data_IF_670061257108
#
_entry.id   IF_670061257108
#
_cell.length_a   1.000
_cell.length_b   1.000
_cell.length_c   1.000
_cell.angle_alpha   90.00
_cell.angle_beta   90.00
_cell.angle_gamma   90.00
#
_symmetry.space_group_name_H-M   'P 1'
#
loop_
_entity.id
_entity.type
_entity.pdbx_description
1 polymer ?
#
# COMPACT_ATOMS: atom_id res chain seq x y z
N UNK A 1 -7.65 -34.72 14.87
CA UNK A 1 -7.48 -34.11 14.07
C UNK A 1 -8.48 -33.73 13.34
N UNK A 2 -9.31 -32.53 13.39
CA UNK A 2 -10.31 -32.22 12.62
C UNK A 2 -10.49 -32.17 11.05
N UNK A 3 -11.18 -32.60 10.27
CA UNK A 3 -10.80 -32.77 8.52
C UNK A 3 -11.39 -31.38 7.78
N UNK A 4 -11.30 -30.37 8.54
CA UNK A 4 -11.92 -28.73 8.01
C UNK A 4 -10.48 -28.06 8.27
N UNK A 5 -9.29 -27.79 9.00
CA UNK A 5 -8.10 -26.76 8.26
C UNK A 5 -7.17 -26.69 7.26
N UNK A 6 -8.30 -26.18 6.24
CA UNK A 6 -7.64 -25.78 4.90
C UNK A 6 -6.53 -24.73 5.19
N UNK A 7 -5.64 -25.86 4.43
CA UNK A 7 -4.18 -25.24 5.10
C UNK A 7 -3.44 -24.49 4.42
N UNK A 8 -3.85 -23.55 4.55
CA UNK A 8 -3.59 -21.87 3.77
C UNK A 8 -2.36 -21.52 3.47
N UNK A 9 -1.41 -21.39 1.90
CA UNK A 9 -0.20 -21.92 1.31
C UNK A 9 0.38 -20.65 2.23
N UNK A 10 1.84 -21.13 2.49
CA UNK A 10 2.84 -20.66 3.39
C UNK A 10 2.82 -19.25 2.53
N UNK A 11 3.00 -17.90 3.23
CA UNK A 11 3.61 -16.76 2.79
C UNK A 11 5.12 -16.64 2.89
N UNK A 12 6.24 -16.20 2.04
CA UNK A 12 7.40 -15.90 2.13
C UNK A 12 7.29 -14.37 2.96
N UNK A 13 8.11 -14.24 4.38
CA UNK A 13 8.88 -13.16 4.57
C UNK A 13 9.72 -11.88 3.63
N UNK A 14 9.28 -11.14 3.45
CA UNK A 14 10.28 -9.89 1.99
C UNK A 14 10.93 -8.91 3.24
N UNK A 15 10.54 -8.62 4.33
CA UNK A 15 10.62 -7.52 4.62
C UNK A 15 10.51 -7.46 6.74
N UNK A 16 11.31 -6.96 7.68
CA UNK A 16 11.17 -7.31 9.12
C UNK A 16 11.57 -6.00 9.81
N UNK A 17 10.42 -5.52 10.42
CA UNK A 17 10.79 -4.06 11.10
C UNK A 17 10.22 -4.96 13.12
N UNK A 18 11.31 -4.31 14.04
CA UNK A 18 10.97 -4.23 15.20
C UNK A 18 10.41 -3.27 15.76
N UNK A 19 9.56 -3.29 16.87
CA UNK A 19 9.56 -1.91 17.87
C UNK A 19 10.56 -1.96 19.20
N UNK A 20 11.01 -0.61 18.48
CA UNK A 20 11.92 -0.30 18.98
C UNK A 20 12.34 -0.39 20.85
N UNK A 21 11.13 0.18 21.76
CA UNK A 21 11.00 -0.31 22.65
C UNK A 21 10.31 -1.47 23.33
N UNK A 22 9.72 -2.25 22.69
CA UNK A 22 9.48 -3.69 22.66
C UNK A 22 9.93 -4.73 22.08
N UNK A 23 11.04 -5.26 22.13
CA UNK A 23 11.85 -6.21 21.25
C UNK A 23 10.67 -7.31 20.57
N UNK A 24 10.21 -7.63 21.55
CA UNK A 24 9.25 -8.71 21.56
C UNK A 24 7.96 -8.45 20.38
N UNK A 25 7.93 -7.41 19.98
CA UNK A 25 6.98 -6.95 18.93
C UNK A 25 7.80 -6.83 17.83
N UNK A 26 7.03 -7.20 16.58
CA UNK A 26 8.07 -7.24 15.51
C UNK A 26 6.73 -6.89 14.33
N UNK A 27 6.84 -6.37 12.67
CA UNK A 27 6.50 -6.82 11.89
C UNK A 27 6.73 -7.54 10.76
N UNK A 28 6.40 -8.17 10.26
CA UNK A 28 6.49 -9.18 9.20
C UNK A 28 5.82 -8.83 7.64
N UNK A 29 6.71 -8.24 6.50
CA UNK A 29 6.34 -7.59 5.27
C UNK A 29 6.27 -9.00 4.20
N UNK A 30 5.26 -9.49 3.68
CA UNK A 30 5.22 -10.74 3.42
C UNK A 30 5.28 -10.23 1.29
N UNK A 31 5.23 -11.32 0.73
CA UNK A 31 5.71 -11.45 -0.50
C UNK A 31 3.90 -11.04 -1.59
N UNK A 32 2.78 -11.33 -0.34
CA UNK A 32 1.41 -10.84 -0.82
C UNK A 32 1.04 -9.59 -0.66
N UNK A 33 2.14 -9.16 0.00
CA UNK A 33 1.92 -7.80 0.01
C UNK A 33 0.54 -7.09 1.22
N UNK A 34 1.21 -8.32 2.38
CA UNK A 34 0.42 -8.36 3.63
C UNK A 34 1.24 -7.91 4.79
N UNK A 35 1.19 -7.02 5.20
CA UNK A 35 2.05 -6.84 6.60
C UNK A 35 1.45 -7.74 7.71
N UNK A 36 2.32 -8.66 8.89
CA UNK A 36 1.83 -9.25 10.17
C UNK A 36 2.21 -8.79 10.81
N UNK A 37 1.76 -7.82 12.08
CA UNK A 37 2.03 -7.71 13.45
C UNK A 37 2.23 -9.00 14.09
N UNK A 38 3.55 -9.34 14.60
CA UNK A 38 3.90 -10.39 15.34
C UNK A 38 4.57 -10.20 16.81
N UNK A 39 3.77 -11.02 17.52
CA UNK A 39 4.31 -10.58 18.87
C UNK A 39 5.42 -12.33 19.69
N UNK A 40 6.57 -12.13 19.68
CA UNK A 40 6.97 -13.69 20.25
C UNK A 40 6.80 -14.21 21.72
N UNK A 41 6.40 -13.51 22.58
CA UNK A 41 5.46 -14.00 24.09
C UNK A 41 4.34 -14.46 23.24
N UNK A 42 3.16 -14.19 22.30
CA UNK A 42 2.14 -14.59 22.46
C UNK A 42 1.95 -16.31 23.15
N UNK A 43 0.85 -16.53 23.30
CA UNK A 43 0.35 -18.15 24.27
C UNK A 43 0.26 -18.60 22.76
N UNK A 44 -1.05 -17.89 21.94
CA UNK A 44 -2.07 -18.83 20.89
C UNK A 44 -1.20 -18.31 19.48
N UNK A 45 -1.37 -18.94 18.30
CA UNK A 45 -1.11 -18.25 17.10
C UNK A 45 -1.95 -17.16 16.54
N UNK A 46 -3.06 -16.89 16.70
CA UNK A 46 -3.90 -15.66 16.57
C UNK A 46 -2.81 -14.56 17.45
N UNK A 47 -2.53 -14.89 18.91
CA UNK A 47 -1.86 -14.08 19.53
C UNK A 47 -0.27 -13.47 18.91
N UNK A 48 0.24 -14.38 18.49
CA UNK A 48 1.77 -14.43 17.72
C UNK A 48 1.40 -14.10 16.73
N UNK A 49 0.01 -13.88 15.75
CA UNK A 49 0.33 -13.23 14.33
C UNK A 49 -1.01 -12.44 14.48
N UNK A 50 -0.96 -11.43 14.99
CA UNK A 50 -2.52 -10.53 15.80
C UNK A 50 -2.97 -9.65 14.51
N UNK A 51 -2.24 -8.88 13.87
CA UNK A 51 -2.79 -7.96 13.23
C UNK A 51 -2.50 -8.28 11.72
N UNK A 52 -3.00 -7.92 10.58
CA UNK A 52 -2.97 -7.96 9.02
C UNK A 52 -3.14 -6.80 8.69
N UNK A 53 -2.38 -6.56 7.70
CA UNK A 53 -2.50 -4.80 6.80
C UNK A 53 -2.69 -5.50 5.55
N UNK A 54 -3.39 -5.34 4.51
CA UNK A 54 -3.41 -5.47 3.11
C UNK A 54 -3.11 -4.09 2.59
N UNK A 55 -1.44 -4.33 2.88
CA UNK A 55 -0.42 -3.51 2.50
C UNK A 55 -0.35 -3.24 0.95
N UNK A 56 -0.33 -3.75 0.14
CA UNK A 56 0.45 -3.56 -1.35
C UNK A 56 -0.58 -4.77 -2.44
N UNK A 57 -0.04 -4.13 -3.63
CA UNK A 57 -0.69 -5.63 -4.58
C UNK A 57 0.43 -6.28 -4.34
N UNK A 58 1.37 -6.35 -4.62
CA UNK A 58 2.84 -6.94 -4.66
C UNK A 58 3.62 -7.19 -3.28
N UNK A 59 5.01 -7.50 -3.45
CA UNK A 59 5.60 -7.91 -2.07
C UNK A 59 6.10 -6.40 -1.19
N UNK A 60 5.92 -6.89 -0.17
CA UNK A 60 6.50 -5.87 0.96
C UNK A 60 8.03 -5.30 1.16
N UNK A 61 8.82 -4.66 0.40
CA UNK A 61 9.60 -4.63 -0.02
C UNK A 61 10.69 -4.20 1.19
N UNK A 62 10.07 -2.97 2.08
CA UNK A 62 10.82 -2.16 2.99
C UNK A 62 9.43 -2.23 4.10
N UNK A 63 9.98 -2.27 5.53
CA UNK A 63 9.08 -1.88 6.21
C UNK A 63 9.76 -0.84 7.10
N UNK A 64 9.61 0.16 8.04
CA UNK A 64 9.84 1.45 8.95
C UNK A 64 9.27 1.89 9.70
N UNK A 65 9.44 2.11 10.76
CA UNK A 65 8.78 2.67 11.89
C UNK A 65 9.39 4.15 12.13
N UNK A 66 8.49 5.18 12.47
CA UNK A 66 9.15 6.39 12.37
C UNK A 66 9.87 7.16 13.57
N UNK A 67 11.08 7.04 13.80
CA UNK A 67 11.47 7.19 15.09
C UNK A 67 11.28 7.51 16.44
N UNK A 68 10.33 9.00 16.02
CA UNK A 68 9.50 9.79 16.88
C UNK A 68 8.36 9.44 17.15
N UNK A 69 7.41 8.49 16.04
CA UNK A 69 6.14 7.93 16.48
C UNK A 69 5.86 6.79 15.83
N UNK A 70 6.22 5.92 17.06
CA UNK A 70 6.80 4.53 16.87
C UNK A 70 5.50 3.45 16.20
N UNK A 71 3.74 4.32 16.67
CA UNK A 71 2.87 3.98 16.22
C UNK A 71 2.30 4.16 14.79
N UNK A 72 3.23 5.00 14.25
CA UNK A 72 3.46 5.42 12.86
C UNK A 72 4.67 4.84 11.79
N UNK A 73 4.51 4.00 10.88
CA UNK A 73 5.28 3.09 9.70
C UNK A 73 5.02 3.20 8.64
N UNK A 74 6.31 3.43 7.84
CA UNK A 74 6.34 3.56 6.33
C UNK A 74 6.87 1.70 5.68
N UNK A 75 5.60 1.84 4.86
CA UNK A 75 6.21 0.59 4.26
C UNK A 75 6.39 0.74 2.19
N UNK A 76 7.19 0.62 1.80
CA UNK A 76 7.51 0.28 -0.10
C UNK A 76 7.22 -1.11 -0.63
N UNK A 77 6.38 -0.92 -1.21
CA UNK A 77 6.09 -2.23 -1.92
C UNK A 77 5.26 -1.44 -3.35
N UNK A 78 4.93 -2.47 -4.48
CA UNK A 78 4.91 -1.97 -6.00
C UNK A 78 5.09 -0.68 -6.67
N UNK A 79 4.05 0.22 -6.72
CA UNK A 79 4.80 1.70 -6.91
C UNK A 79 4.35 2.48 -6.15
N UNK A 80 3.86 2.25 -4.97
CA UNK A 80 3.85 3.41 -3.85
C UNK A 80 4.11 3.11 -2.55
N UNK A 81 4.74 4.40 -2.06
CA UNK A 81 5.10 4.24 -0.73
C UNK A 81 3.71 4.80 0.52
N UNK A 82 3.48 4.11 1.44
CA UNK A 82 2.64 4.03 2.14
C UNK A 82 2.60 4.00 3.60
N UNK A 83 2.08 5.03 4.67
CA UNK A 83 2.32 5.78 5.90
C UNK A 83 1.30 5.38 6.60
N UNK A 84 1.30 4.10 7.66
CA UNK A 84 0.21 3.58 8.59
C UNK A 84 0.00 3.84 9.59
N UNK A 85 -0.79 3.76 10.77
CA UNK A 85 -0.73 4.10 11.89
C UNK A 85 -1.54 2.60 12.23
N UNK A 86 -0.76 2.16 13.32
CA UNK A 86 -1.23 0.76 14.27
C UNK A 86 -2.87 1.07 14.76
N UNK A 87 -2.76 2.51 14.78
CA UNK A 87 -4.59 2.57 15.45
C UNK A 87 -5.57 2.42 13.94
N UNK A 88 -5.16 2.26 12.50
CA UNK A 88 -5.80 2.39 11.78
C UNK A 88 -5.70 0.52 10.84
N UNK A 89 -6.34 -0.08 10.79
CA UNK A 89 -6.21 -1.82 10.57
C UNK A 89 -6.52 -1.85 9.04
N UNK A 90 -7.33 -0.86 8.54
CA UNK A 90 -8.32 -1.61 7.31
C UNK A 90 -7.41 -0.90 5.78
N UNK A 91 -7.02 0.69 6.21
CA UNK A 91 -6.54 1.64 5.44
C UNK A 91 -5.39 2.05 5.74
N UNK A 92 -3.93 2.69 4.72
CA UNK A 92 -2.55 3.55 4.88
C UNK A 92 -3.45 5.06 5.13
N UNK A 93 -3.21 5.73 6.34
CA UNK A 93 -3.64 7.12 6.66
C UNK A 93 -2.51 8.57 5.81
N UNK A 94 -1.64 8.05 5.06
CA UNK A 94 -1.09 8.67 4.15
C UNK A 94 -0.56 7.79 2.95
N UNK A 95 -0.72 8.25 1.33
CA UNK A 95 -0.35 7.77 0.45
C UNK A 95 0.85 8.39 -0.88
N UNK A 96 1.78 8.20 -1.45
CA UNK A 96 2.23 8.73 -2.54
C UNK A 96 1.45 8.60 -3.67
N UNK A 97 1.60 8.97 -4.66
CA UNK A 97 1.02 8.91 -5.98
C UNK A 97 1.26 7.56 -6.44
N UNK A 98 0.34 6.94 -7.48
CA UNK A 98 1.76 5.66 -8.30
C UNK A 98 2.82 6.14 -8.97
N UNK A 99 4.03 5.76 -8.84
CA UNK A 99 5.18 5.95 -9.39
C UNK A 99 5.00 5.41 -10.84
N UNK A 100 6.45 5.84 -12.20
CA UNK A 100 6.07 5.32 -13.49
C UNK A 100 7.40 4.61 -12.92
N UNK A 101 7.93 3.89 -12.21
CA UNK A 101 8.92 3.54 -12.04
C UNK A 101 8.38 2.51 -10.31
N UNK A 102 9.00 1.49 -10.46
CA UNK A 102 8.84 0.54 -9.17
C UNK A 102 9.68 1.37 -8.57
N UNK A 103 8.93 0.84 -7.19
CA UNK A 103 10.13 1.80 -5.53
C UNK A 103 10.42 0.27 -5.24
N UNK A 104 11.95 0.43 -4.73
CA UNK A 104 12.50 -0.81 -4.42
C UNK A 104 12.32 -0.37 -3.08
N UNK A 105 13.03 0.22 -2.46
CA UNK A 105 13.28 0.52 -1.00
C UNK A 105 13.10 2.12 -0.93
N UNK A 106 12.93 2.12 0.25
CA UNK A 106 12.88 3.32 1.14
C UNK A 106 12.87 3.21 2.79
N UNK A 107 12.82 4.47 3.36
CA UNK A 107 13.15 4.78 5.10
C UNK A 107 12.83 6.35 4.94
N UNK A 108 12.54 6.22 6.54
CA UNK A 108 12.33 7.45 7.48
C UNK A 108 13.68 7.87 7.63
N UNK A 109 14.24 9.71 7.48
CA UNK A 109 14.84 9.99 8.43
C UNK A 109 15.06 10.16 9.76
N UNK A 110 15.97 9.64 10.42
CA UNK A 110 16.02 9.60 12.00
C UNK A 110 15.96 11.15 12.70
N UNK A 111 16.21 12.15 11.99
CA UNK A 111 16.34 12.55 12.80
C UNK A 111 15.42 13.93 12.53
N UNK A 112 15.04 14.11 11.14
CA UNK A 112 13.40 14.74 10.42
C UNK A 112 12.30 14.09 9.96
N UNK A 113 11.90 14.35 11.32
CA UNK A 113 10.74 12.72 11.45
C UNK A 113 9.60 13.03 10.57
N UNK A 114 9.25 14.26 9.95
CA UNK A 114 8.29 14.23 8.71
C UNK A 114 8.95 13.92 7.32
N UNK A 115 10.61 13.71 7.08
CA UNK A 115 10.60 13.36 5.54
C UNK A 115 11.49 11.65 5.97
N UNK A 116 10.90 11.21 4.50
CA UNK A 116 11.32 10.01 4.16
C UNK A 116 11.87 10.13 2.83
N UNK A 117 12.45 9.00 2.37
CA UNK A 117 12.97 8.89 1.17
C UNK A 117 12.53 7.73 0.05
N UNK A 118 12.23 7.42 -0.79
CA UNK A 118 11.95 6.19 -1.52
C UNK A 118 13.19 5.84 -2.78
N UNK A 119 13.92 4.95 -2.58
CA UNK A 119 14.60 4.85 -4.02
C UNK A 119 13.62 3.77 -5.39
N UNK A 120 13.85 4.40 -6.34
CA UNK A 120 13.68 4.04 -7.78
C UNK A 120 13.98 3.04 -8.32
N UNK A 121 13.21 2.43 -9.37
CA UNK A 121 13.94 1.18 -10.37
C UNK A 121 14.88 1.85 -11.44
N UNK A 122 14.66 3.14 -11.78
CA UNK A 122 14.85 3.50 -12.80
C UNK A 122 16.43 4.97 -12.33
N UNK A 123 16.72 4.12 -10.89
CA UNK A 123 18.01 5.30 -10.33
C UNK A 123 17.82 6.55 -9.39
N UNK A 124 16.55 6.66 -9.79
CA UNK A 124 15.95 7.92 -9.02
C UNK A 124 16.09 7.72 -7.41
N UNK A 125 16.62 8.50 -6.38
CA UNK A 125 16.14 8.57 -5.38
C UNK A 125 14.75 9.93 -4.60
N UNK A 126 14.20 9.67 -4.34
CA UNK A 126 13.51 11.08 -4.06
C UNK A 126 12.96 11.07 -2.66
N UNK A 127 13.22 12.69 -2.53
CA UNK A 127 12.75 13.00 -0.55
C UNK A 127 11.37 13.87 -0.59
N UNK A 128 10.77 13.31 0.12
CA UNK A 128 9.30 13.20 0.71
C UNK A 128 9.30 14.34 1.99
N UNK A 129 8.90 15.31 2.16
CA UNK A 129 8.63 15.80 3.88
C UNK A 129 7.35 16.34 3.67
N UNK A 130 5.88 15.08 4.36
CA UNK A 130 5.00 15.41 4.61
C UNK A 130 4.46 16.28 5.48
N UNK A 131 5.35 17.13 5.62
CA UNK A 131 4.11 18.92 6.19
C UNK A 131 4.41 19.54 4.75
N UNK A 132 5.29 19.40 4.28
CA UNK A 132 5.52 20.51 2.84
C UNK A 132 4.28 19.56 1.58
N UNK A 133 4.52 18.68 1.37
CA UNK A 133 3.52 17.84 0.35
C UNK A 133 3.27 16.89 0.33
N UNK A 134 2.27 16.32 0.17
CA UNK A 134 1.83 14.88 0.40
C UNK A 134 2.03 14.57 -1.05
N UNK A 135 1.34 15.17 -1.72
CA UNK A 135 0.88 14.55 -3.33
C UNK A 135 2.16 14.10 -4.29
N UNK A 136 3.40 14.74 -3.85
CA UNK A 136 4.43 14.43 -4.65
C UNK A 136 5.70 14.62 -3.59
N UNK A 137 6.81 14.13 -4.29
CA UNK A 137 8.37 13.93 -3.74
C UNK A 137 8.38 15.82 -3.35
N UNK A 138 8.96 16.55 -2.59
CA UNK A 138 9.79 17.76 -2.56
C UNK A 138 11.56 17.75 -3.26
N UNK A 139 11.86 16.64 -3.97
CA UNK A 139 13.09 16.57 -4.66
C UNK A 139 12.74 15.24 -5.31
N UNK A 140 13.08 15.32 -6.89
CA UNK A 140 13.45 13.80 -7.21
C UNK A 140 15.02 13.87 -7.43
N UNK A 141 16.18 13.08 -7.52
CA UNK A 141 17.77 13.22 -7.81
C UNK A 141 17.70 11.89 -8.55
N UNK A 142 18.27 11.90 -10.08
CA UNK A 142 18.36 10.46 -10.40
C UNK A 142 20.27 10.45 -10.20
N UNK A 143 20.30 10.10 -9.52
CA UNK A 143 21.82 8.77 -8.62
C UNK A 143 22.58 7.89 -9.57
N UNK A 144 21.66 7.56 -10.34
CA UNK A 144 22.53 6.49 -11.22
C UNK A 144 21.58 6.01 -12.35
N UNK A 145 22.25 5.98 -13.52
CA UNK A 145 20.99 5.61 -14.79
C UNK A 145 20.82 4.04 -14.63
N UNK A 146 21.04 3.29 -13.64
CA UNK A 146 20.86 2.04 -13.00
C UNK A 146 19.71 2.15 -11.88
N UNK A 147 18.98 1.03 -12.10
CA UNK A 147 18.09 0.18 -10.66
C UNK A 147 19.05 0.55 -9.34
N UNK A 148 18.31 1.38 -8.66
CA UNK A 148 18.42 1.38 -7.39
C UNK A 148 18.19 -0.16 -6.58
N UNK A 149 18.70 -0.50 -5.52
CA UNK A 149 18.61 -1.56 -5.29
C UNK A 149 18.03 -1.85 -3.65
N UNK A 150 19.03 -0.72 -2.99
CA UNK A 150 19.07 -0.29 -1.29
C UNK A 150 19.29 0.97 -1.24
N UNK A 151 18.84 1.20 -0.33
CA UNK A 151 18.94 2.64 0.41
C UNK A 151 18.62 2.69 2.24
N UNK A 152 20.46 3.52 3.07
CA UNK A 152 20.13 3.73 4.37
C UNK A 152 20.82 4.83 4.50
N UNK A 153 19.74 5.75 5.25
CA UNK A 153 20.52 6.79 6.13
C UNK A 153 20.90 6.44 7.11
N UNK A 154 22.06 7.62 7.29
CA UNK A 154 22.80 7.93 8.12
C UNK A 154 22.30 7.80 9.68
N UNK A 155 22.78 7.53 11.04
CA UNK A 155 21.51 7.81 12.04
C UNK A 155 21.96 9.82 12.73
N UNK A 156 22.65 10.18 11.66
CA UNK A 156 22.85 11.87 11.73
C UNK A 156 21.73 12.63 10.90
N UNK A 157 20.89 11.65 9.98
CA UNK A 157 20.27 12.51 9.21
C UNK A 157 20.48 13.15 7.95
N UNK A 158 21.92 13.43 7.91
CA UNK A 158 22.65 14.13 7.19
C UNK A 158 23.18 13.46 5.75
N UNK A 159 23.03 12.16 5.85
CA UNK A 159 23.97 11.52 4.34
C UNK A 159 22.81 10.34 4.50
N UNK A 160 22.44 9.66 2.75
CA UNK A 160 21.54 8.77 2.68
C UNK A 160 22.81 8.46 1.97
N UNK A 161 22.93 6.36 1.83
CA UNK A 161 23.64 6.07 1.05
C UNK A 161 22.80 5.23 0.68
N UNK A 162 22.77 5.03 -1.06
CA UNK A 162 22.13 4.31 -2.07
C UNK A 162 23.24 3.24 -2.98
N UNK A 163 22.76 2.12 -2.84
CA UNK A 163 23.18 1.29 -3.94
C UNK A 163 22.60 0.91 -5.21
N UNK A 164 23.16 0.50 -6.26
CA UNK A 164 22.70 0.15 -7.44
C UNK A 164 22.69 -1.46 -7.91
N UNK A 165 22.28 -1.91 -8.80
CA UNK A 165 22.27 -3.09 -9.15
C UNK A 165 23.52 -3.76 -9.49
N UNK A 166 24.53 -3.30 -10.28
CA UNK A 166 25.78 -3.11 -10.71
C UNK A 166 26.58 -3.18 -9.39
N UNK A 167 26.39 -2.70 -8.27
CA UNK A 167 27.30 -2.81 -6.85
C UNK A 167 28.20 -1.51 -6.54
N UNK A 168 28.03 -0.55 -7.34
CA UNK A 168 28.28 1.00 -7.03
C UNK A 168 26.74 1.16 -5.74
N UNK A 169 27.93 1.76 -5.24
CA UNK A 169 27.25 2.82 -3.90
C UNK A 169 27.27 4.61 -3.83
N UNK A 170 26.14 5.55 -3.96
CA UNK A 170 26.74 6.84 -3.50
C UNK A 170 26.17 7.08 -2.31
N UNK A 171 26.86 8.14 -2.18
CA UNK A 171 26.58 8.96 -0.69
C UNK A 171 26.06 10.31 -1.00
N UNK A 172 24.69 10.32 -0.95
CA UNK A 172 24.26 11.80 -0.86
C UNK A 172 24.21 12.55 0.29
N UNK A 173 24.27 13.83 0.34
CA UNK A 173 24.25 14.86 1.12
C UNK A 173 23.50 15.46 1.22
N UNK A 174 22.07 15.56 2.43
CA UNK A 174 21.31 16.43 2.79
C UNK A 174 21.72 17.47 3.00
N UNK A 175 20.67 18.93 2.30
CA UNK A 175 21.14 20.18 2.90
C UNK A 175 20.27 20.04 4.71
N UNK A 176 20.46 21.15 5.27
CA UNK A 176 20.26 21.38 6.76
C UNK A 176 18.83 21.28 6.70
N UNK A 177 18.08 21.52 5.98
CA UNK A 177 16.20 21.99 6.02
C UNK A 177 15.77 20.24 5.81
N UNK A 178 16.18 19.56 5.24
CA UNK A 178 16.19 18.02 5.26
C UNK A 178 16.50 17.48 6.18
N UNK A 179 17.68 17.61 6.87
CA UNK A 179 17.74 16.99 7.85
C UNK A 179 17.67 17.13 9.51
N UNK A 180 17.16 18.41 10.19
CA UNK A 180 16.85 18.64 10.96
C UNK A 180 15.48 18.97 11.12
N UNK A 181 15.02 18.77 12.18
CA UNK A 181 13.33 19.17 12.78
C UNK A 181 13.15 20.31 13.68
N UNK A 182 12.58 20.96 13.82
CA UNK A 182 12.23 22.23 14.56
C UNK A 182 11.37 21.81 15.65
N UNK A 183 11.08 22.30 16.86
CA UNK A 183 10.28 21.67 17.60
C UNK A 183 8.54 22.10 17.06
N UNK A 184 8.71 23.33 16.32
CA UNK A 184 7.07 23.52 15.48
C UNK A 184 6.78 22.31 14.78
N UNK A 185 7.60 21.65 13.89
CA UNK A 185 7.63 20.61 13.06
C UNK A 185 7.33 19.56 13.63
N UNK A 186 7.51 19.10 14.78
CA UNK A 186 6.86 17.83 15.88
C UNK A 186 5.03 18.54 15.74
N UNK A 187 5.23 19.44 16.53
CA UNK A 187 4.01 19.92 16.91
C UNK A 187 2.97 19.95 15.58
N UNK A 188 3.53 20.04 14.66
CA UNK A 188 2.82 20.29 12.92
C UNK A 188 2.12 19.04 12.68
N UNK A 189 3.38 17.70 12.83
CA UNK A 189 3.47 16.24 12.71
C UNK A 189 2.37 15.94 13.48
N UNK A 190 2.29 16.15 14.44
CA UNK A 190 1.20 15.17 15.54
C UNK A 190 0.28 15.54 15.14
N UNK A 191 -0.16 16.92 14.95
CA UNK A 191 -1.77 17.48 14.51
C UNK A 191 -2.25 16.78 13.35
N UNK A 192 -0.96 16.96 12.44
CA UNK A 192 -1.53 15.75 10.95
C UNK A 192 -1.52 14.64 11.26
N UNK A 193 -0.27 13.91 11.58
CA UNK A 193 -0.92 12.09 12.40
C UNK A 193 -2.64 12.06 12.65
N UNK A 194 -2.55 13.00 13.92
CA UNK A 194 -4.21 12.65 14.44
C UNK A 194 -5.29 13.16 13.37
N UNK A 195 -5.46 13.87 12.55
CA UNK A 195 -6.11 14.45 11.75
C UNK A 195 -6.09 13.17 10.56
N UNK A 196 -5.43 12.73 10.21
CA UNK A 196 -5.48 11.90 8.95
C UNK A 196 -5.88 10.44 9.72
N UNK A 197 -5.73 10.04 11.29
CA UNK A 197 -6.44 8.93 11.93
C UNK A 197 -7.67 9.63 12.05
N UNK A 198 -7.81 10.67 12.65
CA UNK A 198 -9.25 10.91 12.88
C UNK A 198 -10.27 10.82 11.43
N UNK A 199 -9.91 11.49 10.65
CA UNK A 199 -10.35 10.68 8.98
C UNK A 199 -10.65 9.53 8.59
N UNK A 200 -9.29 8.46 8.78
CA UNK A 200 -9.56 7.40 7.96
C UNK A 200 -10.39 6.09 9.03
N UNK A 201 -10.66 6.71 10.73
CA UNK A 201 -11.47 6.14 11.64
C UNK A 201 -12.93 6.75 11.33
N UNK A 202 -13.49 7.96 10.60
CA UNK A 202 -14.65 8.31 10.32
C UNK A 202 -15.43 7.32 8.71
N UNK A 203 -13.99 7.16 7.80
CA UNK A 203 -14.31 6.67 7.19
C UNK A 203 -14.14 4.94 6.97
N UNK A 204 -13.67 4.62 7.87
CA UNK A 204 -13.99 2.83 8.43
C UNK A 204 -15.09 2.59 8.72
N UNK A 205 -15.84 3.67 9.89
CA UNK A 205 -17.23 3.58 10.23
C UNK A 205 -18.21 3.41 9.25
N UNK A 206 -17.79 4.48 8.41
CA UNK A 206 -18.97 4.66 7.21
C UNK A 206 -19.22 3.36 5.74
N UNK A 207 -17.46 2.61 6.06
CA UNK A 207 -17.66 1.58 5.17
C UNK A 207 -18.07 0.64 5.94
N UNK A 208 -18.09 0.66 6.92
CA UNK A 208 -18.57 -0.30 7.46
C UNK A 208 -20.28 -0.51 7.46
N UNK A 209 -20.79 0.92 7.26
CA UNK A 209 -22.07 1.22 7.64
C UNK A 209 -22.64 0.66 6.29
N UNK A 210 -21.92 1.04 4.72
CA UNK A 210 -22.38 0.37 3.96
C UNK A 210 -22.28 -0.46 3.67
N UNK A 211 -21.44 -1.48 4.02
CA UNK A 211 -20.81 -3.06 3.78
C UNK A 211 -22.52 -3.92 4.61
N UNK A 212 -22.96 -3.12 5.80
CA UNK A 212 -23.90 -3.74 6.69
C UNK A 212 -25.00 -3.46 5.67
N UNK A 213 -25.80 -2.10 5.55
CA UNK A 213 -26.79 -2.16 4.53
C UNK A 213 -26.89 -2.82 2.85
N UNK A 214 -25.75 -3.02 2.51
CA UNK A 214 -25.52 -3.94 1.24
C UNK A 214 -26.10 -5.20 1.51
N UNK A 215 -25.68 -5.97 3.14
CA UNK A 215 -25.82 -7.09 3.37
C UNK A 215 -27.74 -7.42 3.55
N UNK A 216 -28.34 -6.67 4.53
CA UNK A 216 -29.57 -6.31 4.50
C UNK A 216 -30.59 -6.35 3.05
N UNK A 217 -29.73 -5.09 2.22
CA UNK A 217 -30.79 -5.72 0.96
C UNK A 217 -30.41 -6.67 0.28
N UNK A 218 -28.95 -7.30 0.14
CA UNK A 218 -29.23 -8.35 -0.80
C UNK A 218 -30.23 -9.70 0.29
N UNK A 219 -30.32 -9.78 1.82
CA UNK A 219 -30.76 -10.54 2.17
C UNK A 219 -32.64 -10.01 2.05
N UNK A 220 -32.72 -9.28 2.09
CA UNK A 220 -34.42 -8.54 1.82
C UNK A 220 -34.80 -9.44 -0.17
N UNK A 221 -34.06 -8.59 -0.83
CA UNK A 221 -33.86 -9.52 -2.70
C UNK A 221 -33.89 -11.31 -2.14
N UNK A 222 -33.22 -11.88 -1.24
CA UNK A 222 -33.61 -13.23 -1.33
C UNK A 222 -34.63 -13.50 -0.22
N UNK A 223 -35.30 -12.65 0.49
CA UNK A 223 -36.49 -12.93 1.09
C UNK A 223 -37.94 -12.77 0.23
N UNK A 224 -37.87 -12.29 -0.74
CA UNK A 224 -38.91 -11.67 -1.69
C UNK A 224 -39.30 -13.39 -2.66
N UNK A 225 -38.06 -13.75 -3.21
CA UNK A 225 -38.27 -14.97 -4.07
C UNK A 225 -37.94 -16.22 -3.09
N UNK A 226 -39.19 -16.89 -2.36
CA UNK A 226 -39.10 -17.88 -1.93
C UNK A 226 -40.38 -18.41 -1.25
N UNK A 227 -41.50 -18.84 -2.61
CA UNK A 227 -41.97 -19.97 -3.21
C UNK A 227 -41.56 -19.86 -5.03
N UNK A 228 -40.59 -20.48 -5.14
CA UNK A 228 -40.67 -22.14 -6.39
C UNK A 228 -39.38 -22.53 -6.19
N UNK A 229 -39.65 -23.86 -6.05
CA UNK A 229 -38.32 -24.88 -6.53
C UNK A 229 -37.18 -24.74 -5.93
N UNK A 230 -36.53 -25.71 -5.52
CA UNK A 230 -35.13 -25.99 -5.00
C UNK A 230 -35.19 -27.35 -6.20
N UNK A 231 -34.70 -27.48 -7.55
CA UNK A 231 -34.31 -28.51 -8.32
C UNK A 231 -33.60 -27.92 -9.51
N UNK A 232 -32.83 -27.58 -9.60
CA UNK A 232 -31.88 -27.26 -10.50
C UNK A 232 -31.13 -25.97 -10.84
N UNK A 233 -30.14 -26.06 -9.96
CA UNK A 233 -28.89 -25.10 -10.14
C UNK A 233 -28.03 -25.34 -11.54
N UNK A 234 -28.55 -24.54 -12.58
CA UNK A 234 -27.59 -24.82 -13.86
C UNK A 234 -26.52 -23.72 -13.71
N UNK A 235 -25.64 -23.72 -14.09
CA UNK A 235 -24.27 -22.30 -13.69
C UNK A 235 -24.74 -20.97 -14.13
N UNK A 236 -24.80 -20.62 -13.19
CA UNK A 236 -24.72 -18.79 -13.51
C UNK A 236 -24.29 -18.27 -14.76
N UNK A 237 -23.53 -18.52 -15.69
CA UNK A 237 -22.58 -18.65 -16.70
C UNK A 237 -23.85 -18.46 -17.78
N UNK A 238 -24.53 -18.84 -18.40
CA UNK A 238 -25.14 -18.94 -19.58
C UNK A 238 -26.19 -17.68 -20.08
N UNK A 239 -26.68 -16.38 -19.27
CA UNK A 239 -27.26 -15.42 -19.82
C UNK A 239 -26.68 -14.53 -19.95
N UNK A 240 -25.64 -13.80 -19.59
CA UNK A 240 -24.59 -12.56 -19.86
C UNK A 240 -25.17 -11.86 -21.07
N UNK A 241 -24.57 -13.02 -22.03
CA UNK A 241 -24.34 -13.03 -23.85
C UNK A 241 -26.26 -12.28 -24.52
N UNK A 242 -27.10 -12.82 -23.40
CA UNK A 242 -28.25 -12.97 -24.36
C UNK A 242 -29.02 -11.31 -23.99
N UNK A 243 -27.89 -10.72 -22.43
CA UNK A 243 -28.44 -9.49 -21.81
C UNK A 243 -28.80 -8.44 -23.33
N UNK A 244 -29.65 -7.79 -23.80
CA UNK A 244 -29.74 -6.73 -24.37
C UNK A 244 -28.90 -5.17 -24.49
N UNK A 245 -28.35 -5.38 -23.04
CA UNK A 245 -27.47 -4.54 -23.05
C UNK A 245 -26.11 -4.64 -23.32
N UNK A 246 -25.99 -5.72 -23.23
CA UNK A 246 -24.13 -6.29 -23.50
C UNK A 246 -24.45 -6.39 -25.12
N UNK A 247 -25.78 -6.69 -25.88
CA UNK A 247 -25.48 -6.83 -27.22
C UNK A 247 -25.61 -5.21 -27.61
N UNK A 248 -26.01 -4.45 -27.51
CA UNK A 248 -26.26 -3.27 -27.77
C UNK A 248 -24.65 -2.47 -27.43
N UNK A 249 -23.75 -2.83 -26.69
CA UNK A 249 -22.82 -2.01 -26.83
C UNK A 249 -21.66 -3.65 -27.49
N UNK A 250 -22.09 -4.54 -27.44
CA UNK A 250 -20.95 -5.48 -28.17
C UNK A 250 -21.34 -4.45 -30.03
N UNK A 251 -22.60 -4.47 -30.46
CA UNK A 251 -22.89 -4.07 -32.02
C UNK A 251 -22.19 -2.29 -31.89
N UNK A 252 -22.19 -1.13 -31.03
CA UNK A 252 -21.36 -0.42 -31.12
C UNK A 252 -19.65 -0.18 -31.10
N UNK A 253 -19.54 -1.10 -30.23
CA UNK A 253 -17.55 -1.30 -30.32
C UNK A 253 -17.67 -1.84 -31.71
N UNK A 254 -18.09 -2.93 -32.38
CA UNK A 254 -17.53 -3.58 -33.47
C UNK A 254 -18.00 -2.27 -34.48
N UNK A 255 -18.91 -1.28 -34.82
CA UNK A 255 -19.00 -0.27 -35.56
C UNK A 255 -18.17 0.92 -34.99
N UNK A 256 -17.66 0.63 -34.15
CA UNK A 256 -16.46 2.11 -34.07
C UNK A 256 -15.06 1.43 -34.67
N UNK A 257 -14.97 -0.21 -34.60
CA UNK A 257 -13.56 -0.48 -35.07
C UNK A 257 -13.85 -0.87 -36.38
N UNK A 258 -15.23 -0.86 -36.90
CA UNK A 258 -15.06 -0.68 -38.62
C UNK A 258 -15.10 0.58 -39.08
N UNK A 259 -15.89 1.80 -38.52
CA UNK A 259 -15.32 3.14 -39.13
C UNK A 259 -13.84 3.59 -38.58
N UNK A 260 -12.91 2.84 -38.16
CA UNK A 260 -11.64 3.14 -37.98
C UNK A 260 -10.65 2.42 -39.31
N UNK A 261 -11.37 1.47 -39.43
CA UNK A 261 -10.59 0.43 -40.53
C UNK A 261 -10.67 1.10 -41.72
N UNK A 262 -12.32 1.77 -42.21
CA UNK A 262 -12.49 2.63 -43.04
C UNK A 262 -12.12 3.87 -43.20
N UNK A 263 -11.32 4.50 -42.38
CA UNK A 263 -10.42 5.81 -42.62
C UNK A 263 -9.07 5.59 -42.60
N UNK A 264 -8.63 4.19 -42.34
CA UNK A 264 -7.11 3.70 -42.45
C UNK A 264 -7.05 3.45 -44.04
N UNK A 265 -8.22 2.65 -44.88
CA UNK A 265 -8.32 2.57 -46.30
C UNK A 265 -8.13 3.47 -47.12
N UNK A 266 -9.07 4.82 -46.94
CA UNK A 266 -8.45 5.34 -47.82
C UNK A 266 -7.33 6.55 -47.46
N UNK A 267 -6.62 6.22 -46.59
CA UNK A 267 -5.28 7.03 -46.61
C UNK A 267 -4.05 6.10 -47.38
N UNK A 268 -4.29 5.12 -48.21
CA UNK A 268 -3.50 4.64 -49.07
C UNK A 268 -3.69 4.32 -50.47
#
# INVERSE_FOLDING_TARGET
MSPSETTQRPMSACSLEYEPTIPTRFMVGTEKGVIISCNRKGKSPSEKMATRYMAHLGPVLAIQRNAAYVKNFLTIGDWTARIWSEDCKESSIIWTCYHRDQLIDGGWSPTRVSVFFTARSDGTLDVWDILQQQKQACLGIKVSDESLSCLRVHDQGRLVAVGNVKGTTNLVQLSENLSTSSKVDRTLLTAMFERENKREKILEARNREIRLKMKTKSTQVIGVESVCHLDNLQPFAVNIAKDPGVRTTEDEFFNTIAKGEDKESIKE
#
